data_IF_303280510435
#
_entry.id   IF_303280510435
#
_cell.length_a   1.000
_cell.length_b   1.000
_cell.length_c   1.000
_cell.angle_alpha   90.00
_cell.angle_beta   90.00
_cell.angle_gamma   90.00
#
_symmetry.space_group_name_H-M   'P 1'
#
loop_
_entity.id
_entity.type
_entity.pdbx_description
1 polymer ?
#
# COMPACT_ATOMS: atom_id res chain seq x y z
N UNK A 1 -11.35 -22.83 11.70
CA UNK A 1 -10.18 -22.46 11.67
C UNK A 1 -10.10 -21.32 10.62
N UNK A 2 -9.73 -20.06 10.98
CA UNK A 2 -9.45 -19.01 10.35
C UNK A 2 -7.95 -19.47 9.73
N UNK A 3 -7.30 -19.82 8.44
CA UNK A 3 -6.20 -20.16 7.63
C UNK A 3 -5.45 -18.32 7.29
N UNK A 4 -4.85 -18.32 7.92
CA UNK A 4 -4.06 -17.06 7.43
C UNK A 4 -3.61 -16.59 5.66
N UNK A 5 -3.95 -15.52 5.48
CA UNK A 5 -3.93 -15.42 4.10
C UNK A 5 -2.79 -15.63 4.00
N UNK A 6 -2.20 -15.87 2.73
CA UNK A 6 -0.81 -16.24 1.75
C UNK A 6 -0.36 -14.86 1.97
N UNK A 7 1.40 -15.01 2.46
CA UNK A 7 2.05 -13.88 2.22
C UNK A 7 2.18 -13.44 0.90
N UNK A 8 2.85 -14.31 -0.06
CA UNK A 8 2.43 -14.07 -1.55
C UNK A 8 1.16 -14.38 -2.22
N UNK A 9 0.77 -13.52 -3.09
CA UNK A 9 -0.16 -13.19 -4.04
C UNK A 9 -0.44 -12.60 -4.98
N UNK A 10 -1.75 -12.90 -5.94
CA UNK A 10 -2.10 -11.85 -7.45
C UNK A 10 -2.71 -10.96 -6.97
N UNK A 11 -3.01 -9.84 -7.42
CA UNK A 11 -4.24 -8.99 -7.34
C UNK A 11 -4.52 -8.45 -9.05
N UNK A 12 -4.00 -9.30 -10.23
CA UNK A 12 -4.29 -8.60 -11.32
C UNK A 12 -3.67 -8.03 -12.27
N UNK A 13 -3.86 -8.47 -13.55
CA UNK A 13 -3.49 -7.31 -14.53
C UNK A 13 -2.96 -5.90 -14.15
N UNK A 14 -1.38 -5.19 -14.47
CA UNK A 14 -1.16 -3.55 -14.13
C UNK A 14 -2.32 -2.90 -14.53
N UNK A 15 -3.21 -3.25 -15.70
CA UNK A 15 -4.27 -2.42 -16.44
C UNK A 15 -5.35 -2.29 -16.12
N UNK A 16 -5.25 -2.99 -14.82
CA UNK A 16 -6.85 -3.26 -14.13
C UNK A 16 -6.46 -1.89 -12.98
N UNK A 17 -5.14 -1.48 -12.78
CA UNK A 17 -4.96 -0.40 -11.68
C UNK A 17 -5.04 0.86 -12.62
N UNK A 18 -6.27 2.10 -12.33
CA UNK A 18 -6.20 3.08 -13.43
C UNK A 18 -5.35 3.90 -12.44
N UNK A 19 -4.80 5.43 -13.35
CA UNK A 19 -4.07 6.51 -12.64
C UNK A 19 -4.76 6.80 -11.76
N UNK A 20 -4.34 7.63 -10.30
CA UNK A 20 -5.02 8.07 -9.05
C UNK A 20 -5.64 7.12 -8.61
N UNK A 21 -5.65 6.02 -8.11
CA UNK A 21 -6.93 5.25 -7.42
C UNK A 21 -6.28 4.08 -6.31
N UNK A 22 -7.18 4.23 -5.66
CA UNK A 22 -6.74 2.95 -4.76
C UNK A 22 -7.86 1.89 -5.09
N UNK A 23 -7.31 0.70 -4.78
CA UNK A 23 -7.88 -0.65 -5.12
C UNK A 23 -8.28 -1.29 -3.29
N UNK A 24 -8.90 -0.85 -2.65
CA UNK A 24 -9.44 -0.84 -1.50
C UNK A 24 -10.28 -2.38 -1.12
N UNK A 25 -10.27 -3.42 -2.51
CA UNK A 25 -10.85 -4.93 -2.19
C UNK A 25 -9.72 -5.76 -1.61
N UNK A 26 -8.63 -5.71 -1.58
CA UNK A 26 -7.26 -6.33 -0.89
C UNK A 26 -7.31 -6.27 0.60
N UNK A 27 -7.53 -4.99 1.17
CA UNK A 27 -7.95 -5.30 2.20
C UNK A 27 -8.10 -5.97 3.26
N UNK A 28 -9.94 -6.45 3.04
CA UNK A 28 -10.18 -7.61 4.16
C UNK A 28 -9.30 -8.95 3.92
N UNK A 29 -8.96 -9.24 2.67
CA UNK A 29 -8.33 -10.90 2.39
C UNK A 29 -7.10 -10.61 2.75
N UNK A 30 -6.61 -9.57 2.36
CA UNK A 30 -4.76 -9.58 2.39
C UNK A 30 -4.00 -8.71 3.28
N UNK A 31 -4.53 -7.87 3.85
CA UNK A 31 -3.92 -6.46 4.16
C UNK A 31 -3.42 -5.54 3.61
N UNK A 32 -3.44 -5.34 2.13
CA UNK A 32 -3.12 -4.29 1.71
C UNK A 32 -3.94 -3.40 1.03
N UNK A 33 -3.52 -1.89 0.26
CA UNK A 33 -4.04 -1.53 -0.35
C UNK A 33 -3.55 -1.75 -1.73
N UNK A 34 -4.07 -1.65 -3.00
CA UNK A 34 -2.73 -1.54 -4.26
C UNK A 34 -3.29 0.00 -5.09
N UNK A 35 -2.13 1.10 -4.86
CA UNK A 35 -2.50 2.14 -5.33
C UNK A 35 -1.46 2.47 -6.72
N UNK A 36 -2.38 3.23 -7.51
CA UNK A 36 -1.09 2.94 -8.66
C UNK A 36 -1.53 5.29 -8.76
N UNK A 37 -0.22 5.69 -8.03
CA UNK A 37 -0.32 6.95 -7.76
C UNK A 37 1.01 7.74 -8.04
N UNK A 38 1.49 9.17 -7.94
CA UNK A 38 2.73 10.00 -8.03
C UNK A 38 3.48 9.50 -6.69
N UNK A 39 4.77 9.27 -6.71
CA UNK A 39 5.69 9.80 -5.31
C UNK A 39 6.86 9.95 -6.18
N UNK A 40 6.94 11.26 -5.65
CA UNK A 40 8.40 12.25 -6.03
C UNK A 40 8.25 12.45 -7.77
N UNK A 41 7.18 12.62 -8.02
CA UNK A 41 6.88 13.31 -9.66
C UNK A 41 6.75 11.60 -10.55
N UNK A 42 6.75 10.88 -10.24
CA UNK A 42 6.86 9.57 -10.59
C UNK A 42 5.81 8.52 -10.52
N UNK A 43 5.36 8.10 -11.34
CA UNK A 43 3.73 7.56 -11.02
C UNK A 43 4.05 6.16 -11.34
N UNK A 44 3.70 5.22 -10.30
CA UNK A 44 3.82 4.03 -9.94
C UNK A 44 3.04 3.26 -9.66
N UNK A 45 2.53 1.44 -9.46
CA UNK A 45 2.20 1.17 -8.49
C UNK A 45 2.82 0.19 -7.64
N UNK A 46 2.12 0.71 -6.45
CA UNK A 46 2.45 0.28 -5.35
C UNK A 46 1.34 -0.74 -4.60
N UNK A 47 2.25 -1.35 -3.24
CA UNK A 47 1.14 -2.27 -2.29
C UNK A 47 1.13 -1.46 -1.10
N UNK A 48 0.65 -0.87 -0.07
CA UNK A 48 0.07 -0.31 0.93
C UNK A 48 -0.05 -1.09 2.18
N UNK A 49 0.50 -1.67 3.21
CA UNK A 49 0.24 -2.48 4.24
C UNK A 49 -1.17 -1.58 4.84
N UNK A 50 -2.31 -2.18 4.92
CA UNK A 50 -3.25 -1.30 5.73
C UNK A 50 -3.30 -1.46 7.37
N UNK A 51 -2.08 -1.17 8.02
CA UNK A 51 -1.43 -1.52 9.52
C UNK A 51 -1.04 0.50 9.44
N UNK A 52 -1.55 0.78 10.52
CA UNK A 52 -0.90 1.98 11.28
C UNK A 52 0.33 1.97 11.71
N UNK A 53 0.69 2.70 11.76
CA UNK A 53 2.65 2.52 11.78
C UNK A 53 2.97 3.24 13.02
N UNK A 54 1.37 3.72 14.26
CA UNK A 54 1.25 4.50 15.52
C UNK A 54 1.85 3.01 16.20
N UNK A 55 0.43 2.56 16.28
CA UNK A 55 0.17 0.83 17.34
C UNK A 55 -0.80 -0.03 16.50
N UNK A 56 -0.93 -0.20 15.10
CA UNK A 56 -1.16 -1.30 14.30
C UNK A 56 -2.57 -1.32 14.00
N UNK A 57 -3.23 0.03 14.33
CA UNK A 57 -4.46 -0.18 13.90
C UNK A 57 -5.22 -0.10 12.58
N UNK A 58 -6.16 -0.64 12.06
CA UNK A 58 -6.29 -0.51 10.42
C UNK A 58 -6.84 0.43 10.25
N UNK A 59 -6.21 1.41 9.16
CA UNK A 59 -6.84 2.58 9.00
C UNK A 59 -8.03 2.57 7.09
N UNK A 60 -8.62 3.11 7.24
CA UNK A 60 -9.46 3.43 6.49
C UNK A 60 -9.19 4.06 5.19
N UNK A 61 -9.24 4.02 3.76
CA UNK A 61 -9.49 5.08 2.51
C UNK A 61 -10.69 5.75 2.83
N UNK A 62 -10.65 7.23 2.62
CA UNK A 62 -11.60 7.96 2.12
C UNK A 62 -11.36 8.40 0.81
N UNK A 63 -12.48 7.85 0.05
CA UNK A 63 -12.34 8.14 -1.45
C UNK A 63 -12.55 9.69 -1.65
N UNK A 64 -13.73 10.20 -1.06
CA UNK A 64 -13.87 11.95 -1.16
C UNK A 64 -12.28 13.00 -0.68
N UNK A 65 -11.88 12.46 0.44
CA UNK A 65 -10.65 12.62 1.01
C UNK A 65 -9.45 12.94 0.20
N UNK A 66 -9.39 11.69 -0.63
CA UNK A 66 -8.12 10.77 -0.99
C UNK A 66 -7.14 10.77 -0.35
N UNK A 67 -7.63 9.80 0.91
CA UNK A 67 -6.34 10.10 2.56
C UNK A 67 -6.99 8.89 3.06
N UNK A 68 -6.06 8.06 3.77
CA UNK A 68 -6.09 7.11 4.75
C UNK A 68 -6.46 7.56 6.17
N UNK A 69 -7.18 7.53 6.87
CA UNK A 69 -7.27 7.82 7.74
C UNK A 69 -7.74 6.68 9.09
N UNK A 70 -7.00 6.83 10.24
CA UNK A 70 -6.65 5.78 11.39
C UNK A 70 -7.55 6.34 12.32
N UNK A 71 -8.47 5.39 12.82
CA UNK A 71 -9.76 5.82 13.46
C UNK A 71 -9.93 5.75 14.69
N UNK A 72 -8.56 5.20 15.57
CA UNK A 72 -8.06 5.12 16.55
C UNK A 72 -7.58 6.33 17.35
N UNK A 73 -6.53 7.01 16.62
CA UNK A 73 -5.67 8.55 17.10
C UNK A 73 -5.49 9.26 16.12
N UNK A 74 -6.22 9.52 15.37
CA UNK A 74 -6.06 10.62 13.86
C UNK A 74 -5.32 10.52 13.09
N UNK A 75 -4.35 9.16 13.00
CA UNK A 75 -3.17 9.53 11.91
C UNK A 75 -4.02 9.15 10.69
N UNK A 76 -3.24 10.50 9.81
CA UNK A 76 -3.47 10.62 8.58
C UNK A 76 -2.32 10.19 7.28
N UNK A 77 -2.73 9.40 6.43
CA UNK A 77 -1.66 9.24 5.45
C UNK A 77 -2.18 9.79 4.23
N UNK A 78 -1.78 10.10 3.34
CA UNK A 78 -1.30 11.06 1.91
C UNK A 78 -1.94 8.89 1.00
N UNK A 79 -1.90 9.49 -0.61
CA UNK A 79 -2.46 8.19 -1.46
C UNK A 79 -0.94 7.60 -1.70
N UNK A 80 0.05 8.50 -1.64
CA UNK A 80 1.40 7.63 -1.43
C UNK A 80 1.79 6.64 -0.19
N UNK A 81 0.85 6.99 1.34
CA UNK A 81 1.17 6.37 2.00
C UNK A 81 2.00 7.01 3.11
N UNK A 82 2.22 8.40 2.56
CA UNK A 82 3.24 9.61 3.29
C UNK A 82 2.08 9.69 4.78
N UNK A 83 3.07 9.81 6.18
CA UNK A 83 1.93 10.35 6.76
C UNK A 83 1.76 11.73 7.12
N UNK A 84 0.94 12.92 7.22
CA UNK A 84 0.69 14.18 7.46
C UNK A 84 -0.36 14.39 8.60
N UNK A 85 -0.59 13.62 9.57
CA UNK A 85 -1.48 13.83 10.60
C UNK A 85 -1.40 12.97 12.04
N UNK A 86 -1.55 13.46 12.78
CA UNK A 86 -1.90 12.11 13.90
C UNK A 86 -0.12 12.39 14.63
N UNK A 87 -0.23 10.75 15.57
CA UNK A 87 1.28 10.45 16.53
C UNK A 87 1.80 9.38 15.73
N UNK A 88 0.76 9.22 14.44
CA UNK A 88 2.07 7.73 13.72
C UNK A 88 2.98 8.20 12.92
N UNK A 89 4.37 8.12 13.58
CA UNK A 89 5.86 8.46 13.94
C UNK A 89 6.53 8.84 12.30
N UNK A 90 5.61 7.85 11.17
CA UNK A 90 6.32 7.68 9.49
C UNK A 90 4.89 7.29 9.11
N UNK A 91 5.54 6.90 7.68
CA UNK A 91 5.12 6.66 6.14
C UNK A 91 4.06 5.43 6.93
N UNK A 92 3.19 4.72 6.01
CA UNK A 92 2.26 3.62 5.96
C UNK A 92 3.84 2.34 5.49
N UNK A 93 3.84 1.26 5.29
CA UNK A 93 4.93 -0.06 4.78
C UNK A 93 4.35 -0.08 3.15
N UNK A 94 5.44 -0.11 2.33
CA UNK A 94 5.61 -0.95 1.32
C UNK A 94 5.63 -1.90 1.67
N UNK A 95 4.67 -3.04 0.25
CA UNK A 95 4.92 -4.50 0.50
C UNK A 95 5.82 -4.60 -0.84
N UNK A 96 6.43 -6.09 -0.76
CA UNK A 96 7.27 -6.25 -2.46
C UNK A 96 6.15 -6.26 -3.26
N UNK A 97 6.57 -5.94 -4.47
CA UNK A 97 5.68 -6.08 -5.54
C UNK A 97 6.62 -6.17 -6.47
N UNK A 98 6.06 -6.96 -7.66
CA UNK A 98 6.36 -7.50 -8.96
C UNK A 98 5.42 -7.61 -10.12
N UNK A 99 5.42 -7.84 -11.22
CA UNK A 99 4.97 -8.21 -12.45
C UNK A 99 5.62 -10.17 -12.42
N UNK A 100 4.85 -10.55 -12.16
CA UNK A 100 4.93 -12.54 -12.19
C UNK A 100 4.66 -13.05 -13.56
N UNK A 101 5.37 -14.15 -14.06
CA UNK A 101 5.91 -14.69 -15.56
C UNK A 101 4.64 -14.59 -16.04
N UNK A 102 2.58 -14.64 -15.41
CA UNK A 102 2.12 -14.56 -16.09
C UNK A 102 1.06 -13.60 -16.25
N UNK A 103 2.19 -11.92 -16.35
CA UNK A 103 1.89 -10.98 -16.36
C UNK A 103 1.00 -10.07 -15.19
N UNK A 104 0.89 -10.78 -14.26
CA UNK A 104 0.00 -10.08 -13.36
C UNK A 104 1.11 -9.35 -11.90
N UNK A 105 0.25 -8.69 -11.27
CA UNK A 105 0.90 -7.71 -10.33
C UNK A 105 1.01 -9.22 -9.43
N UNK A 106 1.94 -9.72 -8.51
CA UNK A 106 2.39 -10.48 -7.30
C UNK A 106 2.82 -9.31 -6.03
N UNK A 107 1.86 -9.73 -4.91
CA UNK A 107 2.85 -9.09 -3.72
C UNK A 107 3.08 -9.54 -2.72
N UNK A 108 4.41 -9.67 -2.28
CA UNK A 108 4.86 -10.03 -1.35
C UNK A 108 4.56 -9.56 0.50
N UNK A 109 4.10 -9.67 1.24
CA UNK A 109 3.71 -8.82 2.88
C UNK A 109 4.25 -9.71 3.23
N UNK A 110 5.53 -10.52 3.43
CA UNK A 110 6.24 -10.89 4.35
C UNK A 110 7.81 -10.01 3.87
N UNK A 111 7.92 -9.25 2.96
CA UNK A 111 8.52 -8.08 2.55
C UNK A 111 8.24 -6.69 2.76
N UNK A 112 8.36 -6.01 3.23
CA UNK A 112 8.47 -4.41 3.34
C UNK A 112 9.02 -3.94 3.53
N UNK A 113 8.93 -2.10 2.95
CA UNK A 113 10.14 -0.93 2.45
C UNK A 113 8.97 0.03 3.28
N UNK A 114 10.04 0.89 4.10
CA UNK A 114 10.06 1.86 4.88
C UNK A 114 10.60 3.38 4.15
N UNK A 115 9.78 4.07 4.21
CA UNK A 115 10.28 5.51 3.33
C UNK A 115 11.38 6.68 3.78
N UNK A 116 11.21 6.60 5.02
CA UNK A 116 12.54 7.11 5.80
C UNK A 116 13.60 6.72 6.20
N UNK A 117 13.91 5.33 5.27
CA UNK A 117 14.87 4.56 5.14
C UNK A 117 15.62 4.84 3.85
N UNK A 118 14.46 5.27 3.21
CA UNK A 118 15.29 5.48 1.63
C UNK A 118 14.89 4.30 0.92
N UNK A 119 13.85 2.93 1.58
CA UNK A 119 13.78 1.80 1.15
C UNK A 119 12.88 1.68 -0.50
N UNK A 120 12.19 2.43 -0.55
CA UNK A 120 10.91 3.22 -1.27
C UNK A 120 11.37 3.56 -2.92
N UNK A 121 13.29 3.78 -2.43
CA UNK A 121 13.62 3.74 -3.81
C UNK A 121 14.13 2.28 -4.73
N UNK A 122 13.81 1.38 -3.57
CA UNK A 122 14.33 -0.23 -4.05
C UNK A 122 12.57 -0.58 -4.98
N UNK A 123 13.23 -0.80 -6.27
CA UNK A 123 12.60 -1.32 -7.75
C UNK A 123 11.70 -2.58 -7.09
N UNK A 124 11.94 -3.03 -5.79
CA UNK A 124 10.65 -4.05 -5.54
C UNK A 124 9.23 -3.83 -4.79
N UNK A 125 9.71 -2.43 -4.73
CA UNK A 125 8.18 -1.73 -3.55
C UNK A 125 7.62 -1.22 -4.32
N UNK A 126 7.52 -1.47 -5.93
CA UNK A 126 6.61 -0.76 -6.61
C UNK A 126 6.86 -1.25 -8.02
N UNK A 127 5.72 -0.46 -9.29
CA UNK A 127 5.78 -1.21 -10.25
C UNK A 127 5.52 -0.08 -11.29
N UNK A 128 6.77 0.45 -12.25
CA UNK A 128 6.48 1.43 -13.00
C UNK A 128 5.08 1.64 -13.78
N UNK A 129 4.89 2.33 -14.10
CA UNK A 129 3.43 2.81 -15.71
C UNK A 129 3.69 3.82 -16.40
#
# INVERSE_FOLDING_TARGET
MRREPASKFKVGFPDSFPAGQVQTKFKAQYGVWVANAEYNGVRQIYALKSVCTHLGCTPSWLEAEQKYKCPCHGSGFYKDGINFEGPAPRPLERCAIRIADDGQIEIDKSRTFQEEMGQWEDSACYVPV
#
